data_IF_146592890039
#
_entry.id   IF_146592890039
#
_cell.length_a   1.000
_cell.length_b   1.000
_cell.length_c   1.000
_cell.angle_alpha   90.00
_cell.angle_beta   90.00
_cell.angle_gamma   90.00
#
_symmetry.space_group_name_H-M   'P 1'
#
loop_
_entity.id
_entity.type
_entity.pdbx_description
1 polymer ?
#
# COMPACT_ATOMS: atom_id res chain seq x y z
N UNK A 1 11.56 4.29 -5.66
CA UNK A 1 10.69 3.02 -6.06
C UNK A 1 11.31 2.01 -6.77
N UNK A 2 11.43 0.50 -6.33
CA UNK A 2 11.68 -0.53 -7.81
C UNK A 2 11.12 -0.90 -8.79
N UNK A 3 9.56 -0.87 -8.26
CA UNK A 3 8.41 -1.26 -9.72
C UNK A 3 8.22 -0.02 -10.37
N UNK A 4 7.66 0.51 -11.08
CA UNK A 4 7.70 1.25 -11.70
C UNK A 4 5.92 2.19 -12.04
N UNK A 5 5.87 3.14 -11.68
CA UNK A 5 4.09 3.78 -11.62
C UNK A 5 4.24 4.56 -12.37
N UNK A 6 2.71 4.83 -12.06
CA UNK A 6 2.09 6.09 -13.48
C UNK A 6 0.86 6.55 -12.47
N UNK A 7 0.41 7.67 -12.53
CA UNK A 7 -0.68 8.10 -12.25
C UNK A 7 -1.54 8.32 -13.40
N UNK A 8 -3.16 8.39 -12.93
CA UNK A 8 -3.95 8.77 -13.85
C UNK A 8 -5.16 9.43 -12.83
N UNK A 9 -6.03 10.14 -13.92
CA UNK A 9 -7.42 10.24 -13.21
C UNK A 9 -8.20 9.43 -13.87
N UNK A 10 -8.58 8.79 -12.52
CA UNK A 10 -9.98 8.09 -13.14
C UNK A 10 -11.78 8.47 -13.62
N UNK A 11 -13.02 7.72 -13.80
CA UNK A 11 -13.28 8.32 -14.84
C UNK A 11 -14.03 9.32 -13.85
N UNK A 12 -13.87 9.68 -12.81
CA UNK A 12 -14.76 10.77 -11.61
C UNK A 12 -13.38 11.52 -11.51
N UNK A 13 -12.81 11.86 -12.16
CA UNK A 13 -11.60 12.77 -11.36
C UNK A 13 -10.79 12.32 -10.64
N UNK A 14 -10.84 11.40 -9.35
CA UNK A 14 -10.24 10.78 -9.02
C UNK A 14 -8.47 10.26 -8.93
N UNK A 15 -7.88 10.80 -8.21
CA UNK A 15 -6.40 10.38 -8.68
C UNK A 15 -6.11 9.06 -8.47
N UNK A 16 -5.94 8.41 -9.40
CA UNK A 16 -5.12 7.15 -9.19
C UNK A 16 -3.89 6.33 -9.12
N UNK A 17 -3.55 5.54 -9.01
CA UNK A 17 -1.99 5.07 -8.93
C UNK A 17 -2.00 3.58 -9.60
N UNK A 18 -1.54 3.79 -10.74
CA UNK A 18 -1.40 2.47 -11.79
C UNK A 18 0.12 1.27 -11.32
N UNK A 19 -0.02 1.03 -10.98
CA UNK A 19 1.06 -0.74 -10.60
C UNK A 19 1.14 -1.74 -11.13
N UNK A 20 2.51 -2.27 -11.95
CA UNK A 20 2.84 -3.32 -12.23
C UNK A 20 1.47 -4.87 -11.86
N UNK A 21 1.27 -5.50 -12.72
CA UNK A 21 0.38 -6.90 -12.15
C UNK A 21 0.90 -7.64 -11.03
N UNK A 22 1.82 -7.85 -11.35
CA UNK A 22 2.73 -8.47 -9.68
C UNK A 22 2.18 -7.86 -8.44
N UNK A 23 1.92 -6.31 -8.41
CA UNK A 23 1.41 -5.61 -7.48
C UNK A 23 0.32 -4.90 -6.90
N UNK A 24 -0.39 -4.83 -8.17
CA UNK A 24 -1.56 -3.78 -8.48
C UNK A 24 -2.76 -3.86 -7.05
N UNK A 25 -2.42 -5.08 -6.31
CA UNK A 25 -3.43 -4.83 -5.24
C UNK A 25 -3.07 -3.72 -4.45
N UNK A 26 -1.78 -3.39 -4.22
CA UNK A 26 -1.61 -2.26 -3.72
C UNK A 26 -2.08 -0.93 -4.13
N UNK A 27 -2.96 -0.81 -5.43
CA UNK A 27 -3.51 0.25 -5.49
C UNK A 27 -4.16 0.42 -4.61
N UNK A 28 -5.28 -0.54 -4.64
CA UNK A 28 -6.39 -0.48 -3.85
C UNK A 28 -6.00 0.17 -2.71
N UNK A 29 -5.15 -0.18 -1.79
CA UNK A 29 -4.76 -0.13 -0.69
C UNK A 29 -4.37 1.56 -0.49
N UNK A 30 -3.75 2.06 -1.32
CA UNK A 30 -3.25 3.00 -1.30
C UNK A 30 -3.93 4.52 -2.11
N UNK A 31 -4.84 4.01 -2.73
CA UNK A 31 -5.67 5.07 -3.03
C UNK A 31 -6.86 5.82 -1.98
N UNK A 32 -6.89 4.67 -0.74
CA UNK A 32 -8.09 4.96 0.23
C UNK A 32 -7.28 5.82 1.36
N UNK A 33 -6.01 5.82 1.16
CA UNK A 33 -5.09 7.39 1.87
C UNK A 33 -5.67 8.16 1.19
N UNK A 34 -6.21 9.01 2.21
CA UNK A 34 -7.08 10.12 1.62
C UNK A 34 -6.49 11.65 1.82
N UNK A 35 -5.32 11.36 3.40
CA UNK A 35 -5.19 12.78 3.85
C UNK A 35 -3.43 12.58 4.03
N UNK A 36 -2.69 13.26 3.91
CA UNK A 36 -1.49 13.97 4.66
C UNK A 36 -0.96 12.95 5.79
N UNK A 37 -1.90 13.48 6.60
CA UNK A 37 -2.07 12.67 8.17
C UNK A 37 -1.59 11.47 8.10
N UNK A 38 -3.00 10.82 7.32
CA UNK A 38 -2.86 8.96 7.15
C UNK A 38 -1.59 8.54 6.80
N UNK A 39 -1.03 8.70 5.71
CA UNK A 39 -0.09 8.44 4.72
C UNK A 39 1.21 8.98 6.45
N UNK A 40 1.14 9.80 6.77
CA UNK A 40 1.96 9.57 8.22
C UNK A 40 1.73 8.95 8.66
N UNK A 41 0.88 8.68 9.28
CA UNK A 41 0.14 7.35 10.34
C UNK A 41 1.19 6.11 10.13
N UNK A 42 0.87 5.54 8.31
CA UNK A 42 1.25 4.46 8.01
C UNK A 42 3.05 4.18 7.47
N UNK A 43 3.43 5.56 7.30
CA UNK A 43 4.85 5.98 7.52
C UNK A 43 5.24 5.17 8.65
N UNK A 44 4.68 5.98 10.32
CA UNK A 44 5.38 5.47 11.65
C UNK A 44 4.98 4.28 11.70
N UNK A 45 4.25 3.71 11.40
CA UNK A 45 3.69 2.05 11.68
C UNK A 45 4.75 1.11 10.75
N UNK A 46 5.16 1.50 9.63
CA UNK A 46 6.28 0.90 8.86
C UNK A 46 7.39 1.07 9.46
N UNK A 47 7.98 2.33 9.66
CA UNK A 47 9.42 2.64 10.23
C UNK A 47 9.07 2.00 12.07
N UNK A 48 8.31 1.73 12.46
CA UNK A 48 8.21 0.93 13.83
C UNK A 48 8.21 -0.36 13.71
N UNK A 49 8.17 -0.78 12.16
CA UNK A 49 8.07 -2.54 11.95
C UNK A 49 9.55 -2.63 11.33
N UNK A 50 10.43 -2.28 11.04
CA UNK A 50 11.37 -1.86 10.02
C UNK A 50 12.42 -1.36 11.46
N UNK A 51 12.52 -0.88 12.47
CA UNK A 51 13.15 -0.67 13.68
C UNK A 51 13.21 -1.87 14.84
N UNK A 52 12.09 -2.52 14.74
CA UNK A 52 12.09 -3.46 15.34
C UNK A 52 11.30 -2.95 16.86
N UNK A 53 10.83 -1.86 16.57
CA UNK A 53 9.71 -1.67 18.05
C UNK A 53 8.47 -2.50 17.73
N UNK A 54 7.78 -3.21 16.76
CA UNK A 54 7.32 -3.80 16.83
C UNK A 54 7.45 -4.74 15.86
N UNK A 55 7.07 -6.11 15.93
CA UNK A 55 7.21 -7.68 15.11
C UNK A 55 6.23 -7.54 13.91
N UNK A 56 5.27 -7.19 13.42
CA UNK A 56 4.37 -6.81 12.58
C UNK A 56 3.05 -5.75 13.02
N UNK A 57 2.57 -5.43 11.95
CA UNK A 57 0.99 -4.61 12.00
C UNK A 57 0.32 -5.02 11.15
N UNK A 58 -0.97 -5.30 11.07
CA UNK A 58 -2.35 -6.04 10.51
C UNK A 58 -3.29 -4.65 10.77
N UNK A 59 -3.48 -4.06 9.37
CA UNK A 59 -4.15 -3.36 8.90
C UNK A 59 -5.70 -3.54 8.00
N UNK A 60 -6.58 -3.50 8.90
CA UNK A 60 -8.06 -4.09 8.28
C UNK A 60 -9.16 -2.62 7.88
N UNK A 61 -8.99 -2.89 6.85
CA UNK A 61 -9.95 -1.90 6.55
C UNK A 61 -11.13 -2.34 5.46
N UNK A 62 -12.31 -2.14 4.94
CA UNK A 62 -13.38 -2.82 4.13
C UNK A 62 -12.80 -4.20 3.32
N UNK A 63 -11.57 -3.56 2.30
CA UNK A 63 -10.78 -4.65 2.08
C UNK A 63 -9.75 -3.81 1.00
N UNK A 64 -8.46 -4.31 1.04
CA UNK A 64 -7.94 -4.98 1.30
C UNK A 64 -7.62 -4.75 2.53
N UNK A 65 -7.19 -6.50 3.11
CA UNK A 65 -6.28 -6.25 4.71
C UNK A 65 -4.61 -6.06 3.92
N UNK A 66 -4.03 -4.93 5.20
CA UNK A 66 -2.82 -5.38 4.84
C UNK A 66 -1.69 -5.53 6.17
N UNK A 67 -0.70 -6.25 5.70
CA UNK A 67 0.46 -7.36 6.91
C UNK A 67 1.35 -6.61 6.24
N UNK A 68 2.36 -5.79 7.46
CA UNK A 68 3.34 -5.05 7.55
C UNK A 68 4.41 -6.12 8.11
N UNK A 69 5.36 -6.63 7.73
CA UNK A 69 6.64 -7.46 8.45
C UNK A 69 8.04 -6.43 8.43
N UNK A 70 8.58 -6.72 8.98
CA UNK A 70 9.97 -6.26 8.78
C UNK A 70 10.58 -6.62 7.36
N UNK A 71 10.52 -7.16 7.16
CA UNK A 71 11.27 -7.80 5.58
C UNK A 71 10.16 -7.23 4.65
N UNK A 72 9.11 -7.80 4.48
CA UNK A 72 7.90 -7.75 3.58
C UNK A 72 6.72 -7.32 4.15
N UNK A 73 5.93 -6.84 3.58
CA UNK A 73 4.17 -6.13 3.38
C UNK A 73 3.61 -7.07 2.29
N UNK A 74 2.55 -7.74 2.95
CA UNK A 74 1.20 -8.65 2.05
C UNK A 74 0.48 -7.75 2.48
N UNK A 75 -0.43 -7.57 1.21
CA UNK A 75 -2.08 -7.05 0.59
C UNK A 75 -2.59 -8.55 0.30
N UNK A 76 -3.65 -8.51 1.08
CA UNK A 76 -4.80 -9.53 0.63
C UNK A 76 -6.42 -9.43 0.19
N UNK A 77 -6.96 -9.63 -0.59
CA UNK A 77 -8.07 -9.31 -1.17
C UNK A 77 -9.06 -10.50 -1.32
N UNK A 78 -9.69 -10.83 -0.40
CA UNK A 78 -10.91 -12.25 -0.35
C UNK A 78 -12.03 -11.62 -0.99
N UNK A 79 -12.33 -10.98 -1.67
CA UNK A 79 -13.21 -10.08 -2.19
C UNK A 79 -13.13 -10.12 -3.95
N UNK A 80 -12.12 -10.92 -4.40
CA UNK A 80 -11.62 -10.74 -5.75
C UNK A 80 -12.33 -11.74 -6.71
N UNK A 81 -13.08 -12.00 -7.38
CA UNK A 81 -13.71 -13.28 -8.65
C UNK A 81 -12.72 -13.87 -8.95
N UNK A 82 -11.59 -13.56 -9.03
CA UNK A 82 -9.93 -14.55 -9.23
C UNK A 82 -8.69 -14.36 -9.13
N UNK A 83 -7.64 -14.89 -8.86
CA UNK A 83 -6.79 -14.73 -8.63
C UNK A 83 -5.68 -14.16 -9.13
N UNK A 84 -4.78 -13.48 -8.33
CA UNK A 84 -4.35 -13.25 -7.11
C UNK A 84 -4.88 -12.71 -5.95
N UNK A 85 -5.01 -13.27 -5.08
CA UNK A 85 -5.72 -13.15 -3.73
C UNK A 85 -4.95 -12.27 -3.00
N UNK A 86 -3.45 -12.46 -2.97
CA UNK A 86 -2.76 -12.13 -1.92
C UNK A 86 -1.36 -11.35 -3.20
N UNK A 87 -0.43 -10.42 -2.93
CA UNK A 87 0.37 -10.06 -3.33
C UNK A 87 1.30 -9.51 -2.22
N UNK A 88 2.63 -9.40 -2.62
CA UNK A 88 3.71 -9.02 -1.66
C UNK A 88 4.75 -8.18 -1.95
N UNK A 89 5.63 -7.33 -1.35
CA UNK A 89 6.70 -6.07 -1.83
C UNK A 89 7.57 -6.24 -0.65
N UNK A 90 8.83 -5.78 -0.81
CA UNK A 90 9.77 -5.28 0.54
C UNK A 90 8.89 -4.24 1.22
N UNK A 91 9.40 -4.31 2.51
CA UNK A 91 8.53 -2.97 3.67
C UNK A 91 8.82 -1.83 2.99
N UNK A 92 10.21 -1.70 2.41
CA UNK A 92 11.10 -0.39 2.09
C UNK A 92 10.55 0.09 1.02
N UNK A 93 9.98 -0.70 0.41
CA UNK A 93 9.21 -0.63 -0.67
C UNK A 93 7.88 -0.15 -0.52
N UNK A 94 7.03 -0.80 0.47
CA UNK A 94 5.78 -0.51 0.55
C UNK A 94 5.82 1.32 1.00
N UNK A 95 7.16 1.56 2.19
CA UNK A 95 7.01 2.67 3.00
C UNK A 95 7.28 3.91 2.04
N UNK A 96 8.30 3.88 0.43
CA UNK A 96 8.37 4.20 -0.70
C UNK A 96 7.21 4.63 -1.50
N UNK A 97 6.50 3.87 -1.50
CA UNK A 97 4.93 4.19 -2.08
C UNK A 97 3.96 4.57 -1.42
N UNK A 98 4.13 4.69 -0.30
CA UNK A 98 3.14 5.60 0.65
C UNK A 98 4.04 7.12 0.34
N UNK A 99 4.88 7.40 0.48
CA UNK A 99 5.68 8.30 0.38
C UNK A 99 5.58 9.00 -0.63
N UNK A 100 5.20 8.33 -2.33
CA UNK A 100 4.88 8.93 -3.11
C UNK A 100 3.57 9.33 -3.28
N UNK A 101 2.71 8.13 -3.00
CA UNK A 101 1.54 8.95 -2.72
C UNK A 101 0.97 9.93 -1.93
N UNK A 102 1.65 10.42 -1.25
CA UNK A 102 1.44 11.26 0.12
C UNK A 102 1.62 12.68 -0.80
N UNK A 103 3.03 12.77 -1.67
CA UNK A 103 3.55 13.66 -2.43
C UNK A 103 2.33 14.28 -3.65
N UNK A 104 1.50 13.17 -3.58
CA UNK A 104 0.53 13.16 -4.78
C UNK A 104 -0.69 13.83 -4.18
N UNK A 105 -0.84 14.18 -3.21
CA UNK A 105 -2.65 14.61 -2.62
C UNK A 105 -2.86 15.39 -2.58
#
# INVERSE_FOLDING_TARGET
MKYPYSFKRGPHGFLMIELPKEIELFSDFIEQIALEEEADEFIDIIDKVIDGTHDEYEIFFNAPTVTIKPDFTTVFNEFLIDPPFEQKIETKEFRKLILIWKESL
#
